data_IF_271721859227
#
_entry.id   IF_271721859227
#
_cell.length_a   1.000
_cell.length_b   1.000
_cell.length_c   1.000
_cell.angle_alpha   90.00
_cell.angle_beta   90.00
_cell.angle_gamma   90.00
#
_symmetry.space_group_name_H-M   'P 1'
#
loop_
_entity.id
_entity.type
_entity.pdbx_description
1 polymer ?
#
# COMPACT_ATOMS: atom_id res chain seq x y z
N UNK A 1 -14.57 -18.40 -3.93
CA UNK A 1 -14.28 -17.18 -4.67
C UNK A 1 -14.39 -16.34 -3.15
N UNK A 2 -15.10 -16.47 -2.17
CA UNK A 2 -15.03 -15.62 -0.61
C UNK A 2 -14.42 -16.00 -0.27
N UNK A 3 -14.10 -17.06 -0.20
CA UNK A 3 -12.85 -17.58 0.98
C UNK A 3 -11.42 -17.14 0.52
N UNK A 4 -11.10 -17.40 -0.54
CA UNK A 4 -10.01 -17.05 -1.61
C UNK A 4 -9.74 -15.59 -1.30
N UNK A 5 -10.54 -14.37 -1.46
CA UNK A 5 -10.91 -13.39 -1.44
C UNK A 5 -10.53 -12.72 0.03
N UNK A 6 -10.96 -13.55 1.13
CA UNK A 6 -11.04 -12.88 2.24
C UNK A 6 -9.40 -13.18 2.46
N UNK A 7 -8.96 -14.37 2.33
CA UNK A 7 -7.43 -15.02 3.01
C UNK A 7 -6.45 -14.20 1.61
N UNK A 8 -6.45 -13.42 0.77
CA UNK A 8 -5.31 -13.06 0.07
C UNK A 8 -5.77 -11.22 0.63
N UNK A 9 -7.29 -10.92 1.37
CA UNK A 9 -7.36 -9.54 1.57
C UNK A 9 -6.73 -9.70 3.42
N UNK A 10 -6.46 -10.67 3.79
CA UNK A 10 -5.88 -10.69 5.26
C UNK A 10 -4.50 -10.75 5.19
N UNK A 11 -3.87 -11.63 4.22
CA UNK A 11 -2.43 -11.30 4.16
C UNK A 11 -1.88 -10.80 3.18
N UNK A 12 -2.92 -9.51 2.79
CA UNK A 12 -1.94 -8.32 1.86
C UNK A 12 -2.00 -7.54 2.99
N UNK A 13 -2.95 -7.80 3.93
CA UNK A 13 -3.29 -6.37 4.92
C UNK A 13 -2.18 -6.45 5.86
N UNK A 14 -1.53 -7.98 6.57
CA UNK A 14 -0.23 -8.09 7.10
C UNK A 14 0.83 -7.61 6.15
N UNK A 15 1.02 -8.10 5.18
CA UNK A 15 1.89 -7.34 4.28
C UNK A 15 2.26 -6.08 3.92
N UNK A 16 0.96 -5.34 3.72
CA UNK A 16 0.80 -3.82 3.68
C UNK A 16 1.03 -3.22 5.03
N UNK A 17 0.78 -3.74 6.20
CA UNK A 17 0.74 -2.72 7.03
C UNK A 17 2.65 -3.19 7.32
N UNK A 18 3.35 -4.36 7.60
CA UNK A 18 4.33 -4.68 7.72
C UNK A 18 5.25 -3.66 7.58
N UNK A 19 5.44 -4.34 5.80
CA UNK A 19 5.71 -3.17 4.48
C UNK A 19 5.85 -1.98 4.56
N UNK A 20 4.64 -1.67 5.23
CA UNK A 20 4.41 0.18 4.98
C UNK A 20 5.24 0.44 6.54
N UNK A 21 5.44 0.03 7.41
CA UNK A 21 6.08 0.43 8.98
C UNK A 21 7.83 0.48 8.49
N UNK A 22 7.80 -0.34 7.56
CA UNK A 22 9.35 -0.82 7.36
C UNK A 22 10.02 0.15 6.33
N UNK A 23 8.60 0.49 5.32
CA UNK A 23 9.13 1.86 4.44
C UNK A 23 9.00 2.90 4.76
N UNK A 24 7.95 3.30 5.60
CA UNK A 24 7.68 4.58 5.80
C UNK A 24 8.41 4.82 7.40
N UNK A 25 8.00 4.11 8.35
CA UNK A 25 8.24 4.46 9.81
C UNK A 25 9.73 4.16 10.07
N UNK A 26 10.76 3.27 9.53
CA UNK A 26 11.88 3.10 9.28
C UNK A 26 12.97 3.74 8.60
N UNK A 27 12.46 3.98 7.74
CA UNK A 27 13.32 4.81 6.57
C UNK A 27 12.97 6.28 6.22
N UNK A 28 11.66 6.35 5.44
CA UNK A 28 11.16 7.27 4.89
C UNK A 28 10.41 8.79 5.79
N UNK A 29 10.45 7.97 6.71
CA UNK A 29 9.85 9.49 7.82
C UNK A 29 10.99 9.77 8.65
N UNK A 30 11.82 9.12 8.90
CA UNK A 30 13.14 9.87 9.75
C UNK A 30 14.37 10.73 8.85
N UNK A 31 14.19 10.19 7.61
CA UNK A 31 15.16 10.41 6.77
C UNK A 31 15.15 11.53 5.33
N UNK A 32 13.42 11.24 5.11
CA UNK A 32 13.61 12.16 4.46
C UNK A 32 11.81 13.06 4.42
N UNK A 33 11.26 12.42 4.65
CA UNK A 33 9.52 13.16 4.98
C UNK A 33 9.73 14.24 5.87
N UNK A 34 9.96 13.89 7.03
CA UNK A 34 9.73 14.97 8.46
C UNK A 34 10.76 16.38 8.04
N UNK A 35 11.92 15.99 7.44
CA UNK A 35 12.82 16.83 7.52
C UNK A 35 12.51 17.93 6.68
N UNK A 36 11.52 17.31 5.69
CA UNK A 36 11.12 18.11 4.08
C UNK A 36 9.69 18.10 4.59
N UNK A 37 9.14 18.62 5.66
CA UNK A 37 7.99 18.90 5.84
C UNK A 37 7.52 20.04 7.01
N UNK A 38 6.51 20.58 6.18
CA UNK A 38 6.10 21.67 7.66
C UNK A 38 5.14 21.45 8.77
N UNK A 39 5.90 21.88 9.94
CA UNK A 39 5.49 21.63 11.54
C UNK A 39 4.40 22.28 11.46
N UNK A 40 2.93 22.02 12.16
CA UNK A 40 1.45 21.85 12.15
C UNK A 40 1.27 21.79 14.13
N UNK A 41 1.20 22.36 14.64
CA UNK A 41 0.27 21.79 15.87
C UNK A 41 -0.92 21.03 15.55
N UNK A 42 -0.73 19.82 16.08
CA UNK A 42 -1.75 18.46 16.25
C UNK A 42 -1.78 17.85 15.24
N UNK A 43 -0.91 18.71 13.68
CA UNK A 43 -1.26 17.54 12.48
C UNK A 43 -0.94 15.96 12.97
N UNK A 44 -0.06 16.13 13.44
CA UNK A 44 0.90 14.52 13.57
C UNK A 44 0.51 14.22 14.99
N UNK A 45 -0.53 12.71 15.26
CA UNK A 45 -0.36 12.37 16.52
C UNK A 45 0.50 11.62 16.92
N UNK A 46 0.60 11.57 18.58
CA UNK A 46 1.70 11.03 18.87
C UNK A 46 2.11 9.62 18.85
N UNK A 47 0.77 9.22 19.16
CA UNK A 47 0.27 7.58 18.87
C UNK A 47 -0.84 7.69 18.00
N UNK A 48 -0.44 6.79 16.77
CA UNK A 48 -1.91 6.44 16.23
C UNK A 48 -2.66 5.74 16.05
N UNK A 49 -4.05 6.08 16.09
CA UNK A 49 -4.98 5.51 15.99
C UNK A 49 -4.92 3.58 14.91
N UNK A 50 -4.19 2.95 16.25
CA UNK A 50 -4.21 1.33 15.54
C UNK A 50 -5.48 0.95 14.69
N UNK A 51 -6.45 0.64 15.30
CA UNK A 51 -7.86 0.29 14.49
C UNK A 51 -8.11 0.71 12.94
N UNK A 52 -8.29 2.27 12.66
CA UNK A 52 -8.21 3.00 11.24
C UNK A 52 -7.06 2.06 10.62
N UNK A 53 -5.24 2.55 11.19
CA UNK A 53 -4.72 2.34 9.95
C UNK A 53 -4.82 0.40 10.38
N UNK A 54 -5.37 -0.08 10.66
CA UNK A 54 -5.31 -1.52 10.44
C UNK A 54 -6.31 -1.99 9.67
N UNK A 55 -7.33 -1.13 9.54
CA UNK A 55 -8.96 -0.98 8.81
C UNK A 55 -7.87 -0.87 7.22
N UNK A 56 -7.35 0.29 6.81
CA UNK A 56 -7.40 0.67 5.95
C UNK A 56 -6.25 -0.04 5.36
N UNK A 57 -5.25 -0.68 5.74
CA UNK A 57 -4.14 -1.58 5.32
C UNK A 57 -4.96 -2.87 4.37
N UNK A 58 -6.29 -3.22 5.37
CA UNK A 58 -7.18 -4.26 5.24
C UNK A 58 -7.90 -3.71 3.65
N UNK A 59 -8.78 -2.72 4.05
CA UNK A 59 -9.30 -2.11 3.04
C UNK A 59 -8.54 -2.01 1.40
N UNK A 60 -7.28 -1.50 1.48
CA UNK A 60 -6.06 -1.37 0.52
C UNK A 60 -5.78 -2.88 -0.25
N UNK A 61 -5.88 -3.75 1.01
CA UNK A 61 -5.70 -5.22 0.15
C UNK A 61 -6.60 -6.05 -0.58
N UNK A 62 -7.82 -5.62 0.03
CA UNK A 62 -9.09 -5.81 -0.51
C UNK A 62 -9.33 -5.50 -2.19
N UNK A 63 -9.08 -4.20 -2.42
CA UNK A 63 -9.21 -3.49 -3.20
C UNK A 63 -8.06 -4.31 -4.49
N UNK A 64 -6.90 -4.59 -3.81
CA UNK A 64 -6.60 -5.22 -4.70
C UNK A 64 -6.58 -6.82 -5.09
N UNK A 65 -6.82 -7.63 -4.19
CA UNK A 65 -7.18 -8.81 -3.82
C UNK A 65 -8.83 -8.88 -4.86
N UNK A 66 -9.66 -7.83 -4.83
CA UNK A 66 -10.86 -7.83 -5.52
C UNK A 66 -10.34 -7.40 -7.20
N UNK A 67 -9.41 -6.61 -7.77
CA UNK A 67 -8.73 -6.25 -8.91
C UNK A 67 -8.05 -7.28 -9.21
N UNK A 68 -7.29 -8.42 -8.86
CA UNK A 68 -6.86 -9.38 -9.25
C UNK A 68 -7.54 -10.69 -9.14
N UNK A 69 -8.61 -10.96 -8.43
CA UNK A 69 -9.44 -12.15 -8.32
C UNK A 69 -10.69 -11.93 -9.55
N UNK A 70 -11.10 -10.69 -9.64
CA UNK A 70 -12.37 -10.13 -9.98
C UNK A 70 -12.45 -10.13 -11.34
N UNK A 71 -11.28 -9.07 -11.87
CA UNK A 71 -11.64 -8.29 -13.29
C UNK A 71 -10.02 -8.64 -13.75
N UNK A 72 -8.99 -9.02 -13.26
CA UNK A 72 -7.95 -9.14 -14.23
C UNK A 72 -7.04 -10.80 -14.05
N UNK A 73 -7.23 -11.49 -13.30
CA UNK A 73 -7.26 -13.26 -13.05
C UNK A 73 -5.78 -13.30 -12.85
N UNK A 74 -5.13 -12.13 -12.18
CA UNK A 74 -3.65 -12.06 -11.76
C UNK A 74 -3.59 -13.39 -10.64
N UNK A 75 -2.50 -14.70 -10.79
CA UNK A 75 -2.56 -15.73 -9.72
C UNK A 75 -0.58 -15.99 -9.49
N UNK A 76 -0.11 -14.98 -10.04
CA UNK A 76 1.66 -14.65 -9.74
C UNK A 76 2.03 -13.80 -9.18
N UNK A 77 2.88 -14.13 -8.26
CA UNK A 77 3.97 -13.18 -7.31
C UNK A 77 3.93 -11.93 -8.69
N UNK A 78 5.03 -12.62 -9.76
CA UNK A 78 5.33 -11.50 -10.71
C UNK A 78 4.78 -10.64 -11.09
N UNK A 79 3.68 -11.23 -11.73
CA UNK A 79 2.19 -10.44 -12.15
C UNK A 79 1.81 -9.56 -11.06
N UNK A 80 1.09 -10.02 -9.98
CA UNK A 80 0.91 -8.77 -8.89
C UNK A 80 1.92 -8.15 -8.72
N UNK A 81 2.98 -7.97 -8.30
CA UNK A 81 4.00 -7.81 -8.05
C UNK A 81 4.62 -5.98 -8.88
N UNK A 82 4.50 -6.47 -10.36
CA UNK A 82 3.87 -5.51 -11.49
C UNK A 82 2.58 -4.39 -11.05
N UNK A 83 1.52 -5.37 -11.26
CA UNK A 83 0.79 -4.57 -11.00
C UNK A 83 0.41 -3.78 -9.81
N UNK A 84 0.96 -3.95 -9.00
CA UNK A 84 0.32 -3.63 -7.79
C UNK A 84 1.16 -2.64 -7.42
N UNK A 85 2.72 -2.30 -8.11
CA UNK A 85 3.73 -1.56 -7.87
C UNK A 85 2.96 -0.35 -8.78
N UNK A 86 2.24 -0.45 -9.90
CA UNK A 86 1.28 0.52 -11.05
C UNK A 86 0.34 1.19 -10.18
N UNK A 87 -0.32 0.52 -9.80
CA UNK A 87 -1.70 0.67 -8.69
C UNK A 87 -1.35 1.43 -7.73
N UNK A 88 -0.21 1.14 -6.61
CA UNK A 88 -0.03 1.77 -5.67
C UNK A 88 0.36 3.32 -6.04
N UNK A 89 1.55 2.94 -7.21
CA UNK A 89 2.09 4.49 -7.56
C UNK A 89 1.30 5.43 -8.10
N UNK A 90 0.70 5.20 -8.86
CA UNK A 90 -1.11 5.67 -9.22
C UNK A 90 -1.77 6.51 -8.24
N UNK A 91 -2.20 5.53 -7.19
CA UNK A 91 -2.83 6.12 -6.19
C UNK A 91 -2.09 7.43 -5.47
N UNK A 92 -0.84 6.61 -5.20
CA UNK A 92 -0.08 7.97 -3.84
C UNK A 92 0.48 9.22 -5.06
N UNK A 93 0.41 9.08 -6.09
CA UNK A 93 1.15 10.24 -6.76
C UNK A 93 -0.27 10.88 -7.17
N UNK A 94 -1.37 10.55 -7.42
CA UNK A 94 -2.48 11.10 -7.42
C UNK A 94 -2.84 12.23 -6.11
N UNK A 95 -2.79 11.17 -4.87
CA UNK A 95 -2.75 11.70 -3.81
C UNK A 95 -1.63 12.84 -3.03
N UNK A 96 -0.42 12.75 -3.32
CA UNK A 96 0.73 13.45 -2.93
C UNK A 96 0.42 14.91 -3.68
N UNK A 97 0.06 15.00 -4.86
CA UNK A 97 -0.11 16.28 -6.29
C UNK A 97 -1.35 16.51 -5.54
N UNK A 98 -2.16 16.16 -5.10
CA UNK A 98 -3.52 16.81 -4.15
C UNK A 98 -3.27 17.47 -3.67
N UNK A 99 -1.79 16.58 -2.42
CA UNK A 99 -1.65 17.58 -0.98
C UNK A 99 -0.90 18.49 -1.12
N UNK A 100 -0.07 18.30 -2.67
CA UNK A 100 0.88 19.44 -2.88
C UNK A 100 -0.02 20.75 -3.42
N UNK A 101 -1.10 20.59 -3.98
CA UNK A 101 -1.71 21.47 -4.90
C UNK A 101 -3.06 22.30 -3.54
N UNK A 102 -3.30 21.14 -2.42
CA UNK A 102 -4.49 22.36 -1.58
C UNK A 102 -3.79 22.52 -0.42
N UNK A 103 -2.70 21.76 0.28
CA UNK A 103 -2.07 22.47 1.38
C UNK A 103 -1.12 22.53 1.52
N UNK A 104 -0.39 23.24 2.01
CA UNK A 104 1.20 23.58 2.65
C UNK A 104 1.63 22.96 3.58
N UNK A 105 1.65 21.19 3.24
CA UNK A 105 2.54 20.17 4.15
C UNK A 105 3.49 20.02 3.94
N UNK A 106 4.65 20.20 2.34
CA UNK A 106 5.28 20.03 1.95
C UNK A 106 6.66 21.37 1.73
N UNK A 107 7.60 21.15 2.11
CA UNK A 107 8.41 22.35 2.08
C UNK A 107 9.12 22.32 0.27
N UNK A 108 9.36 21.46 -0.30
CA UNK A 108 9.41 21.19 -1.55
C UNK A 108 8.76 19.85 -2.54
N UNK A 109 9.20 19.62 -3.62
CA UNK A 109 8.83 18.15 -4.09
C UNK A 109 9.56 17.14 -3.47
N UNK A 110 10.33 16.84 -2.62
CA UNK A 110 10.95 15.40 -2.19
C UNK A 110 10.08 14.86 -1.64
N UNK A 111 9.20 14.67 -0.47
CA UNK A 111 8.39 14.14 -0.04
C UNK A 111 7.54 13.29 -1.09
N UNK A 112 6.72 14.19 -2.39
CA UNK A 112 6.25 13.72 -3.22
C UNK A 112 6.90 12.73 -3.92
N UNK A 113 8.02 12.86 -4.61
CA UNK A 113 9.55 11.98 -5.20
C UNK A 113 9.27 10.54 -4.27
N UNK A 114 9.84 11.12 -2.71
CA UNK A 114 10.09 9.83 -1.46
C UNK A 114 8.58 8.92 -1.72
N UNK A 115 7.72 9.20 -1.21
CA UNK A 115 6.17 8.51 -1.17
C UNK A 115 5.66 7.72 -2.53
N UNK A 116 6.09 8.21 -3.53
CA UNK A 116 5.82 7.80 -4.75
C UNK A 116 6.84 6.41 -5.05
N UNK A 117 8.32 6.96 -4.67
CA UNK A 117 8.87 5.24 -4.42
C UNK A 117 8.69 4.65 -3.40
N UNK A 118 8.35 4.64 -2.49
CA UNK A 118 7.67 4.27 -1.21
C UNK A 118 6.69 3.29 -1.91
N UNK A 119 5.49 3.97 -1.97
CA UNK A 119 4.43 3.25 -2.89
C UNK A 119 4.68 2.38 -4.05
N UNK A 120 5.72 2.62 -5.04
CA UNK A 120 6.09 1.58 -5.80
C UNK A 120 6.62 0.10 -5.01
N UNK A 121 7.41 0.42 -4.03
CA UNK A 121 7.89 -0.88 -3.50
C UNK A 121 6.84 -1.52 -2.87
N UNK A 122 6.29 -0.75 -1.82
CA UNK A 122 5.34 -1.44 -0.85
C UNK A 122 3.80 -2.05 -1.86
N UNK A 123 3.84 -1.59 -2.74
CA UNK A 123 2.60 -1.54 -4.00
C UNK A 123 3.19 -3.24 -4.44
N UNK A 124 4.55 -3.13 -4.81
CA UNK A 124 4.87 -4.23 -5.08
C UNK A 124 5.09 -5.81 -4.37
N UNK A 125 5.38 -5.41 -3.34
CA UNK A 125 5.36 -6.55 -1.96
C UNK A 125 3.83 -6.76 -1.74
N UNK A 126 3.36 -6.05 -1.35
CA UNK A 126 1.53 -6.46 -1.49
C UNK A 126 0.66 -7.25 -2.32
N UNK A 127 1.31 -6.16 -3.90
CA UNK A 127 0.36 -7.49 -4.67
C UNK A 127 0.60 -8.40 -5.01
N UNK A 128 2.32 -8.66 -4.87
CA UNK A 128 3.01 -9.81 -5.54
C UNK A 128 2.61 -10.84 -4.43
N UNK A 129 2.52 -10.85 -2.94
CA UNK A 129 1.65 -11.27 -1.86
C UNK A 129 0.33 -11.69 -2.11
N UNK A 130 -0.89 -10.87 -2.45
CA UNK A 130 -1.81 -11.32 -2.77
C UNK A 130 -2.57 -12.12 -4.02
N UNK A 131 -1.19 -11.88 -4.77
CA UNK A 131 -1.83 -12.70 -6.31
C UNK A 131 -1.24 -13.91 -5.90
N UNK A 132 0.38 -14.73 -5.28
CA UNK A 132 0.45 -15.51 -4.63
C UNK A 132 -0.37 -16.87 -4.08
N UNK A 133 -1.59 -15.84 -3.14
CA UNK A 133 -2.01 -16.54 -2.47
C UNK A 133 -3.51 -16.74 -3.07
N UNK A 134 -3.82 -16.07 -3.84
CA UNK A 134 -5.00 -16.19 -4.91
C UNK A 134 -4.39 -17.45 -5.99
N UNK A 135 -3.03 -17.27 -6.64
CA UNK A 135 -2.92 -18.58 -7.29
C UNK A 135 -2.68 -19.75 -6.40
N UNK A 136 -2.36 -19.86 -5.37
CA UNK A 136 -2.01 -21.32 -4.61
C UNK A 136 -3.28 -22.00 -4.03
N UNK A 137 -4.32 -20.98 -3.38
CA UNK A 137 -5.58 -21.22 -3.48
C UNK A 137 -6.81 -21.70 -4.69
N UNK A 138 -6.42 -20.85 -5.30
CA UNK A 138 -7.31 -21.41 -7.00
C UNK A 138 -7.07 -23.10 -7.36
N UNK A 139 -5.41 -23.25 -7.37
CA UNK A 139 -5.04 -24.66 -7.58
C UNK A 139 -5.76 -25.73 -6.61
N UNK A 140 -5.79 -25.53 -4.94
CA UNK A 140 -6.72 -26.29 -4.21
C UNK A 140 -8.13 -26.57 -4.61
N UNK A 141 -8.68 -25.65 -5.57
CA UNK A 141 -9.99 -25.85 -5.41
C UNK A 141 -10.38 -26.72 -6.67
N UNK A 142 -8.71 -27.26 -7.60
CA UNK A 142 -8.81 -27.80 -8.73
C UNK A 142 -8.58 -29.36 -8.35
N UNK A 143 -7.87 -29.75 -7.10
CA UNK A 143 -8.14 -30.97 -6.99
C UNK A 143 -8.76 -31.69 -5.87
#
# INVERSE_FOLDING_TARGET
>A
MLIRLAAATVVGGIVFFVVGFLIYGLFLDPAVMRPNMNEFAGLIKEVPDWAPLIIANLVSALLFAWIYDALAGIRSFAAGAKAGAIIMALISLSLQLMFYAFWNLHKNLVPVVADLAGSLVMGAIGGGAIAAVLGAMQKKDAT
#
